data_IF_028332986423
#
_entry.id   IF_028332986423
#
_cell.length_a   1.000
_cell.length_b   1.000
_cell.length_c   1.000
_cell.angle_alpha   90.00
_cell.angle_beta   90.00
_cell.angle_gamma   90.00
#
_symmetry.space_group_name_H-M   'P 1'
#
loop_
_entity.id
_entity.type
_entity.pdbx_description
1 polymer ?
#
# COMPACT_ATOMS: atom_id res chain seq x y z
N UNK A 1 -18.75 -49.80 31.89
CA UNK A 1 -17.56 -50.03 30.97
C UNK A 1 -17.16 -49.74 29.49
N UNK A 2 -18.80 -49.55 29.15
CA UNK A 2 -18.83 -49.43 27.65
C UNK A 2 -19.39 -48.10 26.92
N UNK A 3 -19.16 -47.02 27.61
CA UNK A 3 -19.39 -45.54 27.35
C UNK A 3 -18.53 -44.65 26.29
N UNK A 4 -17.47 -45.13 27.16
CA UNK A 4 -16.21 -43.76 27.30
C UNK A 4 -15.10 -44.44 26.14
N UNK A 5 -15.42 -45.52 25.15
CA UNK A 5 -14.50 -45.61 24.18
C UNK A 5 -15.22 -44.85 22.90
N UNK A 6 -16.63 -44.45 22.55
CA UNK A 6 -17.20 -43.67 21.74
C UNK A 6 -16.81 -42.32 21.28
N UNK A 7 -16.44 -41.61 22.01
CA UNK A 7 -16.07 -40.64 22.42
C UNK A 7 -14.76 -40.14 21.29
N UNK A 8 -13.99 -40.97 21.52
CA UNK A 8 -12.79 -41.36 21.39
C UNK A 8 -12.06 -41.11 20.19
N UNK A 9 -12.94 -41.28 19.17
CA UNK A 9 -13.65 -41.72 17.89
C UNK A 9 -14.11 -41.24 16.78
N UNK A 10 -14.35 -40.03 17.59
CA UNK A 10 -15.26 -39.24 16.40
C UNK A 10 -14.24 -37.71 16.10
N UNK A 11 -13.06 -37.83 17.56
CA UNK A 11 -12.04 -36.63 17.70
C UNK A 11 -11.02 -37.21 16.36
N UNK A 12 -10.86 -38.32 16.06
CA UNK A 12 -9.43 -38.68 14.75
C UNK A 12 -10.15 -38.54 13.25
N UNK A 13 -11.66 -38.43 13.35
CA UNK A 13 -11.83 -38.32 11.63
C UNK A 13 -11.44 -37.17 11.12
N UNK A 14 -11.14 -35.74 11.87
CA UNK A 14 -11.04 -34.46 11.14
C UNK A 14 -9.22 -34.66 11.17
N UNK A 15 -8.68 -35.22 10.56
CA UNK A 15 -7.15 -34.93 10.09
C UNK A 15 -6.61 -35.82 8.84
N UNK A 16 -7.90 -35.60 8.09
CA UNK A 16 -7.32 -36.20 6.51
C UNK A 16 -8.14 -35.07 5.58
N UNK A 17 -7.20 -34.27 4.94
CA UNK A 17 -7.78 -32.85 4.77
C UNK A 17 -8.24 -34.06 3.24
N UNK A 18 -9.22 -34.02 2.78
CA UNK A 18 -9.84 -34.11 1.99
C UNK A 18 -10.34 -33.22 1.32
N UNK A 19 -10.22 -32.82 0.24
CA UNK A 19 -10.60 -31.72 -0.79
C UNK A 19 -11.64 -31.16 -0.79
N UNK A 20 -12.51 -30.46 -0.10
CA UNK A 20 -14.04 -30.26 -0.36
C UNK A 20 -14.87 -29.28 -1.42
N UNK A 21 -15.50 -29.36 -2.02
CA UNK A 21 -15.92 -28.29 -2.87
C UNK A 21 -16.34 -27.11 -2.64
N UNK A 22 -15.98 -25.99 -3.66
CA UNK A 22 -16.35 -25.07 -3.70
C UNK A 22 -17.06 -24.36 -4.93
N UNK A 23 -18.04 -23.34 -5.04
CA UNK A 23 -18.34 -22.56 -5.96
C UNK A 23 -18.28 -21.02 -5.63
N UNK A 24 -17.57 -20.36 -7.18
CA UNK A 24 -17.92 -19.05 -6.91
C UNK A 24 -18.74 -18.49 -8.23
N UNK A 25 -19.39 -17.45 -8.08
CA UNK A 25 -20.39 -16.82 -8.67
C UNK A 25 -21.05 -15.27 -8.53
N UNK A 26 -21.04 -14.74 -9.80
CA UNK A 26 -21.63 -13.56 -9.88
C UNK A 26 -21.93 -13.01 -11.04
N UNK A 27 -22.53 -11.50 -10.55
CA UNK A 27 -22.39 -10.67 -12.10
C UNK A 27 -21.78 -9.12 -12.00
N UNK A 28 -20.87 -9.49 -13.17
CA UNK A 28 -19.55 -8.28 -13.38
C UNK A 28 -20.01 -7.05 -13.86
N UNK A 29 -21.63 -6.96 -13.87
CA UNK A 29 -22.25 -5.61 -14.30
C UNK A 29 -22.20 -4.30 -13.32
N UNK A 30 -21.77 -5.05 -12.09
CA UNK A 30 -21.88 -4.46 -10.94
C UNK A 30 -20.74 -3.43 -10.76
N UNK A 31 -19.49 -4.22 -11.44
CA UNK A 31 -18.18 -3.24 -11.37
C UNK A 31 -18.46 -2.52 -12.61
N UNK A 32 -18.37 -2.52 -13.66
CA UNK A 32 -18.97 -1.75 -14.63
C UNK A 32 -20.07 -0.47 -14.78
N UNK A 33 -21.14 -0.72 -13.49
CA UNK A 33 -21.78 0.73 -13.56
C UNK A 33 -21.82 1.55 -12.25
N UNK A 34 -20.78 0.93 -11.29
CA UNK A 34 -20.91 2.01 -10.41
C UNK A 34 -19.18 2.67 -10.37
N UNK A 35 -18.44 2.09 -11.23
CA UNK A 35 -16.84 2.89 -10.54
C UNK A 35 -16.66 3.96 -11.95
N UNK A 36 -18.01 4.91 -12.73
CA UNK A 36 -17.54 6.08 -13.46
C UNK A 36 -16.46 5.28 -14.91
N UNK A 37 -16.08 4.25 -15.03
CA UNK A 37 -15.28 3.64 -15.46
C UNK A 37 -16.21 3.33 -16.65
N UNK A 38 -15.24 4.37 -18.00
CA UNK A 38 -15.53 3.99 -19.96
C UNK A 38 -16.48 2.61 -19.63
N UNK A 39 -17.54 2.50 -20.63
CA UNK A 39 -17.86 1.08 -21.21
C UNK A 39 -17.00 0.06 -20.86
N UNK A 40 -16.64 -0.66 -19.93
CA UNK A 40 -16.16 -1.77 -19.80
C UNK A 40 -16.56 -3.22 -19.79
N UNK A 41 -16.52 -4.10 -20.47
CA UNK A 41 -17.27 -5.37 -20.92
C UNK A 41 -16.00 -6.55 -19.97
N UNK A 42 -16.08 -7.43 -19.07
CA UNK A 42 -15.51 -8.43 -18.80
C UNK A 42 -15.90 -9.83 -19.09
N UNK A 43 -14.45 -10.04 -19.96
CA UNK A 43 -14.74 -11.24 -20.53
C UNK A 43 -13.89 -12.39 -20.23
N UNK A 44 -13.10 -12.42 -19.22
CA UNK A 44 -12.63 -13.60 -18.66
C UNK A 44 -12.00 -13.53 -16.98
N UNK A 45 -12.42 -13.95 -16.30
CA UNK A 45 -12.08 -14.17 -15.20
C UNK A 45 -11.39 -15.42 -14.91
N UNK A 46 -10.40 -15.39 -13.70
CA UNK A 46 -9.48 -16.45 -12.95
C UNK A 46 -9.06 -16.22 -11.52
N UNK A 47 -8.95 -17.66 -10.74
CA UNK A 47 -8.41 -17.58 -9.16
C UNK A 47 -7.20 -16.91 -9.49
N UNK A 48 -6.14 -16.17 -8.80
CA UNK A 48 -4.88 -16.23 -8.60
C UNK A 48 -4.64 -16.17 -7.21
N UNK A 49 -3.40 -17.08 -6.45
CA UNK A 49 -2.88 -17.30 -5.23
C UNK A 49 -1.82 -17.68 -5.73
N UNK A 50 -0.99 -17.22 -4.40
CA UNK A 50 0.43 -17.74 -4.39
C UNK A 50 0.88 -19.44 -4.54
N UNK A 51 -0.29 -20.17 -4.49
CA UNK A 51 -0.38 -21.73 -4.47
C UNK A 51 -0.55 -22.19 -5.93
N UNK A 52 -0.65 -21.45 -6.89
CA UNK A 52 -1.19 -22.11 -7.77
C UNK A 52 0.12 -21.90 -8.77
N UNK A 53 0.49 -23.21 -9.16
CA UNK A 53 1.88 -23.34 -9.79
C UNK A 53 1.21 -23.25 -11.87
N UNK A 54 1.94 -22.58 -12.37
CA UNK A 54 1.47 -22.29 -13.47
C UNK A 54 0.51 -21.31 -14.16
N UNK A 55 -0.14 -21.51 -15.52
CA UNK A 55 -1.08 -20.24 -15.85
C UNK A 55 -2.24 -20.73 -15.28
N UNK A 56 -3.17 -19.75 -14.60
CA UNK A 56 -4.37 -19.75 -14.42
C UNK A 56 -5.00 -20.52 -15.26
N UNK A 57 -6.37 -21.02 -14.90
CA UNK A 57 -7.40 -21.62 -15.82
C UNK A 57 -8.61 -20.46 -15.90
N UNK A 58 -8.66 -19.90 -16.74
CA UNK A 58 -9.51 -18.91 -17.61
C UNK A 58 -11.02 -19.34 -17.75
N UNK A 59 -11.63 -18.72 -17.20
CA UNK A 59 -12.99 -18.77 -17.44
C UNK A 59 -13.95 -17.77 -18.25
N UNK A 60 -14.50 -18.19 -18.62
CA UNK A 60 -15.47 -17.03 -20.03
C UNK A 60 -16.37 -16.24 -19.35
N UNK A 61 -16.98 -14.91 -19.50
CA UNK A 61 -17.44 -14.49 -18.85
C UNK A 61 -19.10 -14.53 -20.01
N UNK A 62 -19.94 -15.08 -19.60
CA UNK A 62 -21.41 -14.87 -20.45
C UNK A 62 -22.24 -13.67 -19.91
N UNK A 63 -22.74 -12.71 -20.76
CA UNK A 63 -24.08 -12.03 -20.53
C UNK A 63 -23.75 -11.34 -18.90
N UNK A 64 -22.00 -10.68 -18.76
CA UNK A 64 -21.94 -10.32 -17.45
C UNK A 64 -21.83 -11.14 -15.95
N UNK A 65 -21.58 -12.36 -16.86
CA UNK A 65 -21.53 -13.36 -15.24
C UNK A 65 -21.23 -14.86 -15.17
N UNK A 66 -20.57 -14.88 -14.47
CA UNK A 66 -19.27 -16.09 -14.02
C UNK A 66 -19.81 -17.16 -13.53
N UNK A 67 -19.30 -18.28 -13.44
CA UNK A 67 -19.26 -19.43 -12.39
C UNK A 67 -18.36 -20.43 -12.58
N UNK A 68 -17.34 -20.37 -11.08
CA UNK A 68 -16.25 -21.03 -11.33
C UNK A 68 -16.69 -22.61 -10.49
N UNK A 69 -16.47 -23.72 -10.13
CA UNK A 69 -16.09 -24.68 -9.16
C UNK A 69 -14.80 -25.73 -9.73
N UNK A 70 -14.59 -26.08 -8.54
CA UNK A 70 -13.69 -26.79 -7.98
C UNK A 70 -13.84 -27.20 -6.26
N UNK A 71 -12.07 -27.63 -6.23
CA UNK A 71 -12.04 -28.61 -5.03
C UNK A 71 -10.92 -27.35 -4.21
N UNK A 72 -11.06 -27.91 -2.73
CA UNK A 72 -10.14 -26.72 -1.95
C UNK A 72 -10.14 -28.13 -1.03
N UNK A 73 -8.82 -27.94 -0.10
CA UNK A 73 -8.08 -28.70 0.67
C UNK A 73 -8.22 -27.66 2.28
N UNK A 74 -8.05 -26.50 1.59
CA UNK A 74 -7.43 -25.00 3.01
C UNK A 74 -8.19 -24.28 2.23
N UNK A 75 -8.54 -23.18 3.53
CA UNK A 75 -8.66 -21.73 3.12
C UNK A 75 -7.68 -21.23 2.64
N UNK A 76 -7.30 -20.14 1.94
CA UNK A 76 -6.52 -19.49 0.69
C UNK A 76 -7.09 -18.12 0.32
N UNK A 77 -5.60 -16.99 1.25
CA UNK A 77 -6.03 -15.58 0.82
C UNK A 77 -6.10 -15.81 -1.20
N UNK A 78 -6.71 -15.16 -1.73
CA UNK A 78 -7.02 -15.46 -3.04
C UNK A 78 -7.60 -13.76 -3.79
N UNK A 79 -7.19 -14.11 -4.92
CA UNK A 79 -7.64 -12.77 -6.08
C UNK A 79 -8.84 -13.51 -6.86
N UNK A 80 -10.01 -12.94 -7.18
CA UNK A 80 -10.43 -13.14 -8.26
C UNK A 80 -10.20 -11.99 -9.75
N UNK A 81 -9.44 -12.92 -10.62
CA UNK A 81 -8.92 -11.60 -11.72
C UNK A 81 -9.69 -11.52 -12.49
N UNK A 82 -10.52 -10.21 -12.63
CA UNK A 82 -11.26 -9.77 -14.27
C UNK A 82 -11.07 -8.78 -15.14
N UNK A 83 -10.38 -9.46 -16.04
CA UNK A 83 -10.29 -9.07 -17.02
C UNK A 83 -10.96 -7.76 -18.16
N UNK A 84 -11.07 -6.61 -17.79
CA UNK A 84 -12.13 -5.82 -18.19
C UNK A 84 -11.51 -5.35 -20.02
N UNK A 85 -12.15 -5.31 -21.10
CA UNK A 85 -12.15 -4.54 -22.22
C UNK A 85 -12.99 -3.10 -21.73
N UNK A 86 -11.54 -2.30 -22.23
CA UNK A 86 -12.41 -0.45 -21.91
C UNK A 86 -12.18 -0.05 -23.24
N UNK A 87 -13.07 0.41 -23.89
CA UNK A 87 -13.56 1.38 -25.18
C UNK A 87 -13.13 2.71 -24.51
N UNK A 88 -12.61 3.84 -25.26
CA UNK A 88 -12.31 5.37 -25.06
C UNK A 88 -11.68 5.79 -25.96
N UNK A 89 -12.72 6.56 -26.56
CA UNK A 89 -12.73 7.54 -27.24
C UNK A 89 -11.60 6.40 -28.83
N UNK A 90 -12.76 5.47 -28.85
CA UNK A 90 -12.13 4.30 -30.08
C UNK A 90 -10.90 3.72 -29.57
N UNK A 91 -10.63 3.61 -28.48
CA UNK A 91 -9.45 2.96 -28.45
C UNK A 91 -10.07 1.86 -27.62
N UNK A 92 -9.68 0.80 -28.09
CA UNK A 92 -9.83 -0.66 -27.38
C UNK A 92 -7.97 -0.92 -26.39
N UNK A 93 -8.56 -0.65 -24.97
CA UNK A 93 -7.89 -1.27 -23.93
C UNK A 93 -8.34 -2.51 -23.06
N UNK A 94 -6.97 -3.13 -22.13
CA UNK A 94 -7.24 -4.22 -21.76
C UNK A 94 -6.67 -4.04 -20.36
N UNK A 95 -7.59 -3.91 -19.25
CA UNK A 95 -7.10 -3.81 -18.06
C UNK A 95 -7.24 -5.10 -16.86
N UNK A 96 -6.77 -5.73 -15.97
CA UNK A 96 -7.01 -6.47 -15.25
C UNK A 96 -7.34 -6.04 -13.80
N UNK A 97 -8.12 -6.00 -13.35
CA UNK A 97 -9.04 -6.15 -11.96
C UNK A 97 -8.69 -7.31 -11.18
N UNK A 98 -8.17 -6.52 -9.64
CA UNK A 98 -8.32 -8.10 -8.65
C UNK A 98 -9.20 -7.92 -7.42
N UNK A 99 -9.69 -8.40 -7.56
CA UNK A 99 -10.94 -8.97 -6.01
C UNK A 99 -10.58 -9.63 -4.88
N UNK A 100 -10.19 -9.25 -3.53
CA UNK A 100 -9.63 -10.24 -2.56
C UNK A 100 -10.73 -10.92 -2.41
N UNK A 101 -10.43 -12.36 -1.68
CA UNK A 101 -11.26 -13.05 -1.10
C UNK A 101 -10.59 -14.24 -0.67
N UNK A 102 -11.31 -15.00 0.31
CA UNK A 102 -11.05 -16.48 0.40
C UNK A 102 -11.41 -17.42 0.41
N UNK A 103 -10.23 -18.22 -0.71
CA UNK A 103 -10.89 -18.99 -1.36
C UNK A 103 -10.97 -20.22 -0.08
N UNK A 104 -12.27 -20.72 0.01
CA UNK A 104 -12.85 -21.77 1.10
C UNK A 104 -13.71 -22.70 0.68
N UNK A 105 -14.09 -23.72 0.95
CA UNK A 105 -15.28 -24.68 1.27
C UNK A 105 -16.63 -23.87 1.18
N UNK A 106 -17.76 -24.30 -0.03
CA UNK A 106 -18.96 -23.67 0.11
C UNK A 106 -19.46 -22.74 -1.00
N UNK A 107 -20.04 -22.20 -1.47
CA UNK A 107 -20.91 -21.28 -2.19
C UNK A 107 -20.46 -19.70 -2.08
N UNK A 108 -19.12 -19.08 -2.50
CA UNK A 108 -19.25 -17.94 -2.73
C UNK A 108 -19.99 -17.24 -3.84
N UNK A 109 -20.33 -16.04 -3.48
CA UNK A 109 -21.34 -15.10 -3.97
C UNK A 109 -20.46 -13.59 -4.48
N UNK A 110 -20.60 -13.17 -5.38
CA UNK A 110 -19.92 -11.69 -5.75
C UNK A 110 -21.83 -10.96 -5.18
N UNK A 111 -21.53 -9.60 -4.31
CA UNK A 111 -22.70 -9.04 -4.29
C UNK A 111 -23.12 -8.07 -5.26
N UNK A 112 -24.17 -7.81 -5.53
CA UNK A 112 -24.31 -6.74 -6.38
C UNK A 112 -24.57 -5.03 -5.79
N UNK A 113 -24.08 -5.09 -4.54
CA UNK A 113 -23.60 -3.62 -4.26
C UNK A 113 -21.84 -3.21 -4.71
N UNK A 114 -21.47 -4.16 -4.02
CA UNK A 114 -20.01 -3.90 -3.79
C UNK A 114 -18.79 -4.77 -4.61
N UNK A 115 -19.60 -5.44 -5.41
CA UNK A 115 -18.60 -6.86 -5.60
C UNK A 115 -18.00 -7.47 -5.02
N UNK A 116 -18.27 -7.74 -3.48
CA UNK A 116 -17.52 -8.53 -2.42
C UNK A 116 -17.47 -10.02 -2.63
N UNK A 117 -17.24 -10.81 -2.61
CA UNK A 117 -17.00 -12.08 -2.43
C UNK A 117 -17.62 -12.40 -1.33
N UNK A 118 -18.87 -13.32 -0.80
CA UNK A 118 -19.22 -13.51 0.46
C UNK A 118 -19.93 -14.59 0.05
N UNK A 119 -20.61 -15.39 1.65
CA UNK A 119 -21.11 -16.36 1.61
C UNK A 119 -21.10 -17.47 2.13
N UNK A 120 -19.48 -17.82 2.48
CA UNK A 120 -19.18 -18.26 3.36
C UNK A 120 -17.78 -17.56 4.41
N UNK A 121 -18.11 -18.47 5.85
CA UNK A 121 -17.42 -18.16 6.62
C UNK A 121 -16.60 -16.71 7.14
N UNK A 122 -15.45 -17.57 6.24
CA UNK A 122 -14.11 -16.33 6.63
C UNK A 122 -14.11 -15.20 5.80
N UNK A 123 -14.98 -15.39 4.85
CA UNK A 123 -15.40 -13.98 3.57
C UNK A 123 -16.16 -12.99 4.55
N UNK A 124 -17.51 -13.92 4.99
CA UNK A 124 -18.08 -12.88 5.86
C UNK A 124 -17.66 -11.97 7.16
N UNK A 125 -16.80 -13.03 8.11
CA UNK A 125 -16.43 -12.45 9.09
C UNK A 125 -15.24 -11.44 8.87
N UNK A 126 -14.42 -11.87 7.47
CA UNK A 126 -13.75 -10.36 7.01
C UNK A 126 -13.72 -9.34 6.46
N UNK A 127 -14.89 -9.55 5.52
CA UNK A 127 -15.68 -8.24 5.30
C UNK A 127 -16.27 -7.52 5.95
N UNK A 128 -16.95 -7.90 6.97
CA UNK A 128 -17.84 -7.31 8.16
C UNK A 128 -17.00 -6.94 9.23
N UNK A 129 -15.65 -6.94 9.68
CA UNK A 129 -14.17 -6.75 9.94
C UNK A 129 -13.74 -5.37 9.69
N UNK A 130 -13.47 -5.25 8.13
CA UNK A 130 -13.38 -4.41 7.30
C UNK A 130 -14.26 -3.16 7.38
N UNK A 131 -15.53 -3.79 7.19
CA UNK A 131 -16.49 -2.30 7.07
C UNK A 131 -16.55 -2.02 8.67
N UNK A 132 -16.36 -2.54 9.63
CA UNK A 132 -16.44 -2.10 11.28
C UNK A 132 -15.52 -1.44 11.33
N UNK A 133 -14.27 -2.16 11.10
CA UNK A 133 -13.14 -0.75 11.62
C UNK A 133 -13.04 0.36 9.99
N UNK A 134 -13.47 0.60 9.14
CA UNK A 134 -13.72 1.53 8.31
C UNK A 134 -14.86 1.96 9.15
N UNK A 135 -16.24 2.33 9.74
CA UNK A 135 -16.74 2.78 10.14
C UNK A 135 -16.25 3.71 11.45
N UNK A 136 -15.69 2.57 12.35
CA UNK A 136 -14.63 3.50 13.33
C UNK A 136 -13.93 3.99 13.32
N UNK A 137 -13.01 4.11 11.63
CA UNK A 137 -11.88 5.31 11.28
C UNK A 137 -12.67 6.38 10.67
N UNK A 138 -13.69 6.39 10.47
CA UNK A 138 -14.83 7.42 9.86
C UNK A 138 -15.41 8.57 11.36
N UNK A 139 -15.44 7.68 12.10
CA UNK A 139 -16.09 8.20 13.55
C UNK A 139 -14.72 8.53 14.44
N UNK A 140 -13.43 8.58 14.09
CA UNK A 140 -12.43 9.00 14.82
C UNK A 140 -11.76 7.94 15.93
N UNK A 141 -12.73 7.27 16.04
CA UNK A 141 -12.33 6.34 17.04
C UNK A 141 -11.42 5.34 17.03
N UNK A 142 -10.10 5.88 17.05
CA UNK A 142 -8.55 5.13 16.70
C UNK A 142 -8.12 4.04 17.68
N UNK A 143 -8.92 3.96 19.04
CA UNK A 143 -7.94 3.34 20.15
C UNK A 143 -9.04 2.07 19.63
N UNK A 144 -9.95 2.13 19.67
CA UNK A 144 -11.24 0.98 19.18
C UNK A 144 -10.99 0.38 17.92
N UNK A 145 -11.01 0.73 17.19
CA UNK A 145 -10.52 0.68 15.44
C UNK A 145 -8.84 -0.35 15.81
N UNK A 146 -7.79 -0.14 16.83
CA UNK A 146 -6.93 -0.45 17.07
C UNK A 146 -7.47 -1.89 18.10
N UNK A 147 -7.86 -1.46 18.92
CA UNK A 147 -8.36 -2.64 19.71
C UNK A 147 -9.00 -3.95 18.75
N UNK A 148 -10.30 -3.22 18.32
CA UNK A 148 -10.83 -4.38 17.29
C UNK A 148 -9.96 -5.33 16.47
N UNK A 149 -9.38 -4.82 15.21
CA UNK A 149 -7.98 -5.24 14.45
C UNK A 149 -7.26 -6.35 15.10
N UNK A 150 -6.55 -5.80 16.51
CA UNK A 150 -6.00 -7.01 17.01
C UNK A 150 -6.86 -8.03 17.50
N UNK A 151 -7.56 -8.05 17.94
CA UNK A 151 -8.46 -8.63 18.81
C UNK A 151 -9.27 -10.23 17.58
N UNK A 152 -9.41 -9.12 16.32
CA UNK A 152 -9.42 -9.94 15.13
C UNK A 152 -8.34 -10.92 14.30
N UNK A 153 -7.06 -9.96 14.56
CA UNK A 153 -6.04 -11.11 14.15
C UNK A 153 -5.56 -11.96 14.51
N UNK A 154 -5.56 -11.72 16.65
CA UNK A 154 -5.44 -12.25 16.73
C UNK A 154 -6.49 -13.99 17.41
N UNK A 155 -7.39 -13.66 17.01
CA UNK A 155 -8.68 -15.55 16.51
C UNK A 155 -8.16 -15.86 15.32
N UNK A 156 -7.75 -15.47 14.29
CA UNK A 156 -7.61 -15.51 12.88
C UNK A 156 -5.80 -15.84 12.58
N UNK A 157 -4.81 -15.69 13.46
CA UNK A 157 -3.65 -15.77 13.64
C UNK A 157 -3.32 -16.93 12.59
N UNK A 158 -3.51 -17.83 12.59
CA UNK A 158 -3.66 -19.32 11.78
C UNK A 158 -4.46 -19.60 10.21
N UNK A 159 -5.32 -18.71 10.19
CA UNK A 159 -6.37 -18.54 8.90
C UNK A 159 -6.05 -17.51 7.96
N UNK A 160 -6.47 -17.34 6.77
CA UNK A 160 -5.97 -16.39 5.95
C UNK A 160 -7.22 -15.09 5.71
N UNK A 161 -8.07 -14.95 7.13
CA UNK A 161 -9.05 -13.81 7.29
C UNK A 161 -8.05 -12.75 7.80
N UNK A 162 -6.94 -13.19 8.62
CA UNK A 162 -5.91 -12.26 8.95
C UNK A 162 -5.23 -11.38 7.62
N UNK A 163 -5.00 -12.31 7.17
CA UNK A 163 -4.57 -11.90 5.66
C UNK A 163 -5.36 -10.45 5.39
N UNK A 164 -6.28 -11.11 4.82
CA UNK A 164 -7.38 -10.46 3.91
C UNK A 164 -7.78 -9.01 4.57
N UNK A 165 -7.68 -8.69 6.75
CA UNK A 165 -8.31 -7.36 7.35
C UNK A 165 -6.76 -6.77 7.12
N UNK A 166 -5.55 -7.23 6.80
CA UNK A 166 -4.24 -6.36 7.44
C UNK A 166 -4.32 -5.95 6.11
N UNK A 167 -4.13 -6.89 4.96
CA UNK A 167 -3.74 -5.80 3.64
C UNK A 167 -4.84 -4.94 3.30
N UNK A 168 -5.56 -4.50 3.73
CA UNK A 168 -6.67 -3.57 4.08
C UNK A 168 -6.44 -2.34 4.85
N UNK A 169 -5.51 -2.48 5.88
CA UNK A 169 -5.65 -2.21 6.91
C UNK A 169 -4.81 -0.84 6.97
N UNK A 170 -3.67 -0.83 5.75
CA UNK A 170 -2.96 0.57 5.31
C UNK A 170 -4.00 2.14 5.21
N UNK A 171 -5.09 1.72 4.93
CA UNK A 171 -6.16 2.63 4.91
C UNK A 171 -6.91 2.82 5.85
N UNK A 172 -6.38 3.07 7.05
CA UNK A 172 -6.80 3.59 8.24
C UNK A 172 -5.97 2.96 9.56
N UNK A 173 -5.17 2.30 9.47
CA UNK A 173 -4.22 2.60 10.71
C UNK A 173 -2.20 3.11 10.19
N UNK A 174 -1.35 2.76 11.13
CA UNK A 174 -0.37 3.07 11.00
C UNK A 174 0.54 2.00 11.07
N UNK A 175 1.97 2.36 10.29
CA UNK A 175 2.55 1.32 10.07
C UNK A 175 2.76 -0.03 11.46
N UNK A 176 3.06 0.77 12.30
CA UNK A 176 3.79 0.40 13.46
C UNK A 176 2.77 -0.81 14.04
N UNK A 177 1.47 -0.53 14.05
CA UNK A 177 0.01 -1.02 14.27
C UNK A 177 0.25 -2.53 13.53
N UNK A 178 0.40 -2.40 11.90
CA UNK A 178 0.07 -3.49 11.08
C UNK A 178 1.20 -4.37 10.67
N UNK A 179 2.27 -4.00 11.55
CA UNK A 179 3.55 -4.58 11.89
C UNK A 179 3.41 -5.66 12.50
N UNK A 180 2.95 -5.38 13.70
CA UNK A 180 2.73 -5.52 15.04
C UNK A 180 1.42 -6.91 14.54
N UNK A 181 0.49 -6.42 14.20
CA UNK A 181 -0.36 -7.56 13.78
C UNK A 181 -0.08 -8.68 12.47
N UNK A 182 0.75 -8.27 12.04
CA UNK A 182 1.58 -9.19 11.07
C UNK A 182 2.96 -10.19 11.82
N UNK A 183 3.75 -9.57 12.99
CA UNK A 183 3.81 -10.60 13.95
C UNK A 183 3.34 -11.48 14.64
N UNK A 184 1.90 -11.30 15.22
CA UNK A 184 0.83 -12.20 15.70
C UNK A 184 0.54 -12.95 14.64
N UNK A 185 1.06 -13.08 13.45
CA UNK A 185 0.34 -14.28 12.23
C UNK A 185 1.28 -15.31 12.80
N UNK A 186 1.14 -16.65 12.50
CA UNK A 186 1.88 -17.82 11.98
C UNK A 186 2.78 -17.65 11.03
N UNK A 187 3.79 -18.24 11.03
CA UNK A 187 5.22 -18.20 10.17
C UNK A 187 4.46 -18.60 9.20
N UNK A 188 3.74 -19.50 8.48
CA UNK A 188 2.70 -20.04 7.92
C UNK A 188 2.23 -19.02 7.28
N UNK A 189 1.50 -18.20 7.98
CA UNK A 189 0.42 -17.18 7.11
C UNK A 189 1.55 -15.86 6.64
N UNK A 190 3.09 -15.80 7.49
CA UNK A 190 3.95 -15.01 7.00
C UNK A 190 4.66 -14.99 5.98
N UNK A 191 5.16 -16.15 5.48
CA UNK A 191 5.60 -16.66 4.24
C UNK A 191 4.63 -17.37 3.06
N UNK A 192 3.51 -17.26 3.22
CA UNK A 192 2.65 -18.11 1.75
C UNK A 192 1.97 -16.97 1.32
N UNK A 193 2.09 -15.95 1.74
CA UNK A 193 1.50 -15.08 0.24
C UNK A 193 2.54 -13.78 0.17
N UNK A 194 2.66 -12.99 -1.51
CA UNK A 194 3.42 -12.55 -1.84
C UNK A 194 2.70 -10.71 -1.65
N UNK A 195 1.44 -10.43 -1.37
CA UNK A 195 0.72 -9.46 -0.93
C UNK A 195 1.28 -9.51 0.43
N UNK A 196 1.27 -10.32 1.04
CA UNK A 196 1.37 -10.00 2.44
C UNK A 196 2.73 -9.99 3.11
N UNK A 197 3.70 -10.46 2.31
CA UNK A 197 5.26 -10.00 2.27
C UNK A 197 5.79 -9.00 1.89
N UNK A 198 4.78 -8.25 0.46
CA UNK A 198 5.38 -6.92 -0.43
C UNK A 198 4.82 -5.82 0.99
N UNK A 199 3.57 -6.23 1.70
CA UNK A 199 3.35 -5.26 2.75
C UNK A 199 3.98 -5.07 3.97
N UNK A 200 4.49 -6.58 4.36
CA UNK A 200 5.64 -6.61 5.65
C UNK A 200 6.87 -5.62 5.40
N UNK A 201 7.19 -5.56 4.31
CA UNK A 201 8.47 -4.83 3.78
C UNK A 201 7.79 -3.32 3.62
N UNK A 202 6.92 -3.29 2.83
CA UNK A 202 6.72 -1.92 3.07
C UNK A 202 6.31 -1.21 4.83
N UNK A 203 5.57 -1.75 5.53
CA UNK A 203 5.25 -1.45 6.53
C UNK A 203 6.49 -1.71 7.63
N UNK A 204 7.53 -2.10 7.70
CA UNK A 204 8.86 -2.06 8.21
C UNK A 204 9.34 -0.70 7.95
N UNK A 205 9.92 -0.63 6.38
CA UNK A 205 10.16 0.52 5.81
C UNK A 205 9.73 2.01 6.90
N UNK A 206 8.32 2.02 6.38
CA UNK A 206 7.60 3.18 7.36
C UNK A 206 7.32 2.98 8.76
N UNK A 207 7.18 2.07 9.45
CA UNK A 207 7.43 2.34 10.84
C UNK A 207 9.40 2.51 11.84
N UNK A 208 9.72 1.87 10.73
CA UNK A 208 11.36 2.58 10.92
C UNK A 208 11.60 3.90 10.78
N UNK A 209 11.07 4.72 9.74
CA UNK A 209 11.30 6.09 9.27
C UNK A 209 11.53 7.13 9.85
N UNK A 210 12.30 7.99 10.48
CA UNK A 210 12.71 9.08 10.75
C UNK A 210 10.76 10.00 10.68
N UNK A 211 10.51 10.35 12.10
CA UNK A 211 9.27 10.85 11.87
C UNK A 211 9.30 12.69 12.44
N UNK A 212 8.32 13.14 12.41
CA UNK A 212 8.41 14.59 13.21
C UNK A 212 9.10 14.57 14.43
N UNK A 213 10.01 15.14 14.87
CA UNK A 213 10.91 15.39 15.99
C UNK A 213 12.03 14.00 16.16
N UNK A 214 12.08 13.50 15.12
CA UNK A 214 13.14 13.11 15.16
C UNK A 214 14.42 13.57 14.29
N UNK A 215 15.81 12.99 14.53
CA UNK A 215 17.14 13.77 13.61
C UNK A 215 17.10 12.60 12.69
N UNK A 216 17.65 13.41 11.43
CA UNK A 216 17.47 13.02 9.93
C UNK A 216 18.44 11.38 9.96
N UNK A 217 17.97 10.76 9.28
CA UNK A 217 18.60 9.46 9.18
C UNK A 217 19.68 9.91 8.01
N UNK A 218 20.85 9.61 8.07
CA UNK A 218 22.08 9.06 6.82
C UNK A 218 21.69 8.63 5.64
N UNK A 219 22.07 8.76 4.38
CA UNK A 219 22.26 7.89 3.63
C UNK A 219 22.70 8.28 2.02
N UNK A 220 23.98 7.39 1.27
CA UNK A 220 24.84 7.72 0.76
C UNK A 220 24.42 7.55 -0.81
N UNK A 221 24.55 8.31 -1.62
CA UNK A 221 24.25 7.71 -3.41
C UNK A 221 25.53 8.73 -3.74
N UNK A 222 26.58 7.22 -4.47
CA UNK A 222 27.23 7.68 -5.34
C UNK A 222 26.45 7.46 -7.07
N UNK A 223 27.04 8.48 -7.64
CA UNK A 223 26.80 9.34 -8.46
C UNK A 223 28.16 9.85 -9.68
N UNK A 224 28.47 9.05 -11.08
CA UNK A 224 29.91 9.88 -11.40
C UNK A 224 30.76 9.23 -11.22
N UNK A 225 30.87 8.58 -9.96
CA UNK A 225 32.42 8.32 -8.86
C UNK A 225 32.35 9.61 -7.69
N UNK A 226 31.26 10.45 -7.46
CA UNK A 226 30.95 10.88 -6.67
C UNK A 226 29.93 10.36 -5.81
N UNK A 227 30.49 9.89 -4.38
CA UNK A 227 29.76 9.93 -3.06
C UNK A 227 28.64 11.40 -2.72
N UNK A 228 27.79 11.28 -2.20
CA UNK A 228 26.69 12.54 -1.95
C UNK A 228 25.95 11.79 -0.62
N UNK A 229 26.43 12.55 0.36
CA UNK A 229 25.41 12.13 1.55
C UNK A 229 24.32 13.17 1.75
N UNK A 230 23.36 12.83 2.63
CA UNK A 230 22.29 13.64 3.09
C UNK A 230 22.82 15.08 3.79
N UNK A 231 23.75 14.48 4.78
CA UNK A 231 24.58 14.80 5.64
C UNK A 231 25.75 16.10 5.24
N UNK A 232 25.91 16.31 4.26
CA UNK A 232 26.54 16.93 3.68
C UNK A 232 25.85 18.20 3.37
N UNK A 233 24.32 18.16 3.86
CA UNK A 233 23.63 19.79 3.81
C UNK A 233 22.61 19.65 4.92
N UNK A 234 21.94 18.33 5.50
CA UNK A 234 21.60 18.99 6.67
C UNK A 234 22.37 18.07 8.01
N UNK A 235 21.61 19.46 9.21
CA UNK A 235 22.21 19.07 10.34
C UNK A 235 23.52 20.30 10.20
N UNK A 236 23.64 21.08 9.37
CA UNK A 236 25.04 22.26 9.14
C UNK A 236 24.53 23.57 9.50
N UNK A 237 23.66 24.04 10.13
CA UNK A 237 23.48 24.88 11.05
C UNK A 237 22.09 25.52 10.44
N UNK A 238 21.67 25.60 9.28
CA UNK A 238 20.80 25.70 8.37
C UNK A 238 19.44 25.31 8.31
N UNK A 239 18.38 25.74 7.89
CA UNK A 239 16.84 25.07 7.58
C UNK A 239 17.29 24.25 6.20
N UNK A 240 16.78 23.09 6.04
CA UNK A 240 16.93 22.12 4.67
C UNK A 240 15.51 22.07 4.40
N UNK A 241 14.68 22.20 3.09
CA UNK A 241 14.04 21.64 2.55
C UNK A 241 14.59 20.95 1.79
N UNK A 242 14.11 19.66 1.83
CA UNK A 242 14.00 18.52 0.83
C UNK A 242 12.55 17.98 0.16
N UNK A 243 13.13 17.98 -1.25
CA UNK A 243 11.97 17.35 -2.07
C UNK A 243 12.31 16.13 -2.39
N UNK A 244 12.05 14.95 -2.54
CA UNK A 244 11.90 13.65 -2.87
C UNK A 244 10.96 13.51 -4.40
N UNK A 245 11.73 13.35 -5.69
CA UNK A 245 10.95 13.67 -7.02
C UNK A 245 11.60 12.95 -7.82
N UNK A 246 10.77 12.97 -8.93
CA UNK A 246 11.08 12.40 -10.45
C UNK A 246 10.58 13.23 -11.31
N UNK A 247 11.72 12.98 -12.22
CA UNK A 247 11.67 13.91 -14.17
C UNK A 247 10.15 13.42 -14.43
N UNK A 248 9.45 12.18 -14.00
CA UNK A 248 8.22 11.57 -15.00
C UNK A 248 6.91 12.10 -14.08
N UNK A 249 7.20 12.59 -12.56
CA UNK A 249 6.46 12.55 -11.76
C UNK A 249 5.61 14.22 -12.22
N UNK A 250 4.56 14.15 -12.39
CA UNK A 250 3.71 15.33 -12.68
C UNK A 250 3.29 16.02 -11.50
N UNK A 251 2.70 15.68 -10.61
CA UNK A 251 2.50 16.35 -9.13
C UNK A 251 3.69 16.82 -8.74
N UNK A 252 5.06 16.10 -8.25
CA UNK A 252 6.02 16.44 -8.11
C UNK A 252 6.60 18.08 -9.34
N UNK A 253 6.48 17.81 -10.04
CA UNK A 253 6.95 18.95 -11.17
C UNK A 253 6.06 20.25 -10.94
N UNK A 254 5.14 19.58 -10.13
CA UNK A 254 3.65 21.19 -9.85
C UNK A 254 4.42 21.87 -8.68
N UNK A 255 5.21 21.05 -8.03
CA UNK A 255 5.35 21.63 -6.68
C UNK A 255 6.87 22.31 -6.92
N UNK A 256 7.59 22.13 -7.77
CA UNK A 256 8.82 23.03 -8.40
C UNK A 256 8.14 24.27 -8.03
N UNK A 257 7.47 25.21 -8.65
CA UNK A 257 7.55 26.76 -8.92
C UNK A 257 6.92 27.16 -7.40
N UNK A 258 6.94 26.03 -6.32
CA UNK A 258 6.58 26.93 -4.45
C UNK A 258 8.15 26.69 -4.47
N UNK A 259 8.66 25.40 -4.41
CA UNK A 259 10.50 25.26 -4.07
C UNK A 259 11.10 26.24 -4.56
N UNK A 260 10.62 26.97 -5.89
CA UNK A 260 11.72 28.33 -6.15
C UNK A 260 11.76 29.04 -5.64
N UNK A 261 10.42 29.39 -5.70
CA UNK A 261 9.89 30.81 -4.90
C UNK A 261 10.25 30.52 -3.00
N UNK A 262 10.16 29.34 -2.50
CA UNK A 262 10.59 29.03 -0.96
C UNK A 262 11.97 29.47 -1.11
N UNK A 263 13.03 28.66 -1.81
CA UNK A 263 14.33 29.19 -2.21
C UNK A 263 14.86 30.90 -2.42
N UNK A 264 14.15 31.19 -3.08
CA UNK A 264 14.76 32.87 -3.37
C UNK A 264 14.25 32.87 -2.53
N UNK A 265 13.54 33.14 -1.63
CA UNK A 265 12.67 34.25 -0.45
C UNK A 265 13.27 33.77 0.81
N UNK A 266 13.67 32.70 1.39
CA UNK A 266 14.29 32.44 1.99
C UNK A 266 15.96 31.93 2.24
N UNK A 267 16.26 32.05 1.10
CA UNK A 267 17.93 31.17 0.83
C UNK A 267 19.08 32.39 1.72
N UNK A 268 18.30 33.79 1.91
CA UNK A 268 19.69 34.66 2.15
C UNK A 268 19.14 34.93 3.89
N UNK A 269 17.73 34.17 4.24
CA UNK A 269 18.01 34.20 5.45
C UNK A 269 18.17 32.96 6.29
N UNK A 270 18.86 31.63 5.54
CA UNK A 270 19.60 30.56 6.18
C UNK A 270 18.60 28.92 5.57
N UNK A 271 17.62 29.37 4.20
CA UNK A 271 17.42 28.02 3.94
C UNK A 271 18.18 27.61 2.81
N UNK A 272 18.43 26.30 2.48
CA UNK A 272 18.76 25.97 1.98
C UNK A 272 17.34 24.68 1.22
N UNK A 273 17.39 24.85 -0.38
CA UNK A 273 16.48 23.58 -0.77
C UNK A 273 17.40 22.80 -1.63
N UNK A 274 17.10 21.53 -1.21
CA UNK A 274 17.79 20.11 -2.19
C UNK A 274 16.78 19.64 -2.59
N UNK A 275 16.79 18.84 -3.90
CA UNK A 275 16.29 17.74 -4.77
C UNK A 275 16.68 16.48 -4.80
N UNK A 276 16.14 15.49 -3.92
CA UNK A 276 16.33 14.30 -4.59
C UNK A 276 15.68 13.17 -5.32
N UNK A 277 16.46 13.06 -6.69
CA UNK A 277 15.67 12.23 -7.71
C UNK A 277 15.58 10.85 -7.15
N UNK A 278 14.47 10.36 -7.04
CA UNK A 278 14.05 8.89 -6.36
C UNK A 278 13.56 8.20 -7.64
N UNK A 279 14.06 7.42 -8.19
CA UNK A 279 13.14 5.84 -9.00
C UNK A 279 13.45 6.56 -10.39
N UNK A 280 14.35 7.32 -10.93
CA UNK A 280 14.46 7.88 -12.12
C UNK A 280 15.94 7.95 -13.05
N UNK A 281 15.98 7.98 -13.81
CA UNK A 281 17.28 8.10 -14.77
C UNK A 281 17.85 9.39 -14.78
N UNK A 282 19.25 9.00 -14.20
CA UNK A 282 20.23 9.86 -14.74
C UNK A 282 20.17 11.36 -15.10
N UNK A 283 20.01 10.71 -16.58
CA UNK A 283 19.90 11.54 -17.64
C UNK A 283 18.18 12.63 -18.24
N UNK A 284 17.32 12.05 -17.78
CA UNK A 284 15.79 12.05 -17.43
C UNK A 284 15.91 13.41 -16.28
N UNK A 285 16.57 13.13 -15.29
CA UNK A 285 16.56 14.13 -14.21
C UNK A 285 17.17 15.20 -14.53
N UNK A 286 18.77 15.27 -15.26
CA UNK A 286 19.30 16.14 -15.73
C UNK A 286 18.69 17.12 -16.12
N UNK A 287 17.61 16.48 -17.79
CA UNK A 287 16.99 16.89 -18.34
C UNK A 287 15.58 17.83 -17.68
N UNK A 288 15.39 17.51 -17.33
CA UNK A 288 14.03 18.34 -16.56
C UNK A 288 14.55 18.85 -15.00
N UNK A 289 15.83 18.98 -14.54
CA UNK A 289 16.58 20.10 -14.02
C UNK A 289 16.45 21.32 -14.98
N UNK A 290 17.32 21.03 -16.34
CA UNK A 290 17.71 22.04 -17.01
C UNK A 290 15.55 22.69 -17.62
N UNK A 291 15.07 21.98 -17.81
CA UNK A 291 14.10 22.39 -18.43
C UNK A 291 12.65 22.90 -17.44
N UNK A 292 13.28 22.97 -16.10
CA UNK A 292 12.48 23.49 -15.02
C UNK A 292 12.95 24.79 -14.33
N UNK A 293 14.39 24.94 -14.50
CA UNK A 293 15.08 26.09 -14.73
C UNK A 293 15.68 25.79 -13.07
N UNK A 294 15.70 24.56 -12.33
CA UNK A 294 15.85 24.66 -10.94
C UNK A 294 17.04 25.42 -10.00
N UNK A 295 17.06 25.93 -9.58
CA UNK A 295 17.96 26.59 -9.27
C UNK A 295 18.96 26.45 -7.85
N UNK A 296 18.69 24.73 -7.13
CA UNK A 296 19.17 24.76 -6.17
C UNK A 296 19.38 23.09 -6.37
N UNK A 297 21.10 22.74 -5.55
CA UNK A 297 21.24 21.99 -5.84
C UNK A 297 20.76 20.23 -5.77
N UNK A 298 20.83 19.34 -6.51
CA UNK A 298 20.42 18.07 -6.57
C UNK A 298 21.22 16.60 -6.42
N UNK A 299 20.77 15.91 -5.16
CA UNK A 299 21.47 14.69 -5.61
C UNK A 299 20.78 13.41 -6.76
N UNK A 300 21.22 13.41 -7.26
CA UNK A 300 20.63 12.48 -8.83
C UNK A 300 20.75 11.01 -8.28
N UNK A 301 20.23 9.98 -9.06
CA UNK A 301 20.44 8.45 -8.87
C UNK A 301 20.22 7.58 -7.80
N UNK A 302 20.02 8.77 -6.65
CA UNK A 302 18.74 7.96 -5.28
C UNK A 302 18.48 6.51 -5.28
N UNK A 303 17.73 6.05 -6.28
CA UNK A 303 16.81 5.02 -6.62
C UNK A 303 15.68 4.80 -5.66
N UNK A 304 16.12 3.30 -5.07
CA UNK A 304 15.24 3.36 -3.88
C UNK A 304 16.06 3.73 -2.32
N UNK A 305 17.38 4.24 -2.42
CA UNK A 305 18.32 4.50 -1.24
C UNK A 305 17.19 5.64 -0.52
N UNK A 306 17.38 6.55 -0.82
CA UNK A 306 17.02 8.02 -0.09
C UNK A 306 15.24 7.63 0.28
N UNK A 307 14.33 6.40 -0.32
CA UNK A 307 13.31 6.01 -0.13
C UNK A 307 13.08 5.12 0.79
N UNK A 308 13.67 4.16 0.33
CA UNK A 308 13.51 3.36 1.55
C UNK A 308 14.12 3.72 2.87
N UNK A 309 15.26 4.65 3.34
CA UNK A 309 15.66 5.22 4.56
C UNK A 309 14.67 6.35 5.32
N UNK A 310 13.64 6.54 4.43
CA UNK A 310 12.70 7.78 4.89
C UNK A 310 11.15 6.75 4.96
N UNK A 311 10.90 5.47 4.41
CA UNK A 311 9.86 4.58 4.45
C UNK A 311 8.80 6.03 3.39
N UNK A 312 9.11 6.18 1.85
CA UNK A 312 8.47 6.77 1.23
C UNK A 312 8.30 5.78 0.13
N UNK A 313 6.56 6.03 -0.10
CA UNK A 313 6.27 4.82 -0.82
C UNK A 313 5.44 5.25 -1.92
N UNK A 314 5.30 6.75 -1.97
CA UNK A 314 4.99 7.81 -3.23
C UNK A 314 5.44 8.86 -3.16
N UNK A 315 5.74 10.10 -4.58
CA UNK A 315 6.51 11.00 -4.70
C UNK A 315 5.10 12.22 -4.71
N UNK A 316 5.56 13.58 -5.00
CA UNK A 316 6.52 14.03 -4.22
C UNK A 316 6.26 13.84 -2.66
N UNK A 317 7.36 13.77 -2.15
CA UNK A 317 7.34 13.83 -0.47
C UNK A 317 8.39 15.22 -0.04
N UNK A 318 7.79 15.93 0.82
CA UNK A 318 8.47 17.31 0.77
C UNK A 318 8.75 17.46 2.10
N UNK A 319 10.06 17.33 2.92
CA UNK A 319 10.52 17.28 4.09
C UNK A 319 11.01 18.61 4.63
N UNK A 320 11.29 19.29 6.01
CA UNK A 320 11.79 20.05 6.59
C UNK A 320 12.43 19.97 7.88
N UNK A 321 13.59 20.03 7.84
CA UNK A 321 14.52 19.89 8.57
C UNK A 321 15.66 21.32 9.12
N UNK A 322 15.19 21.22 10.23
CA UNK A 322 15.85 22.34 11.65
C UNK A 322 17.35 22.30 10.89
N UNK A 323 17.78 23.53 11.56
CA UNK A 323 19.71 23.25 11.87
C UNK A 323 20.43 22.56 12.57
N UNK A 324 19.71 21.85 13.17
CA UNK A 324 20.91 20.57 13.53
C UNK A 324 19.52 19.56 13.84
N UNK A 325 19.27 19.37 12.18
CA UNK A 325 18.97 17.81 11.54
C UNK A 325 17.49 17.18 12.15
N UNK A 326 16.90 18.03 12.89
CA UNK A 326 15.34 17.35 13.36
C UNK A 326 14.45 17.79 12.23
N UNK A 327 13.59 16.39 12.24
CA UNK A 327 12.19 16.50 11.16
C UNK A 327 11.42 17.73 12.13
N UNK A 328 11.29 19.28 11.51
CA UNK A 328 10.08 19.96 12.03
C UNK A 328 8.52 19.67 10.70
N UNK A 329 8.36 18.55 9.86
CA UNK A 329 7.56 18.65 9.15
C UNK A 329 7.76 17.90 7.57
N UNK A 330 6.54 17.00 7.74
CA UNK A 330 6.94 15.71 6.45
C UNK A 330 5.58 16.28 5.80
N UNK A 331 5.22 15.56 4.45
CA UNK A 331 4.34 15.89 3.56
C UNK A 331 3.61 17.12 3.23
N UNK A 332 4.78 18.02 2.87
CA UNK A 332 4.38 19.17 2.28
C UNK A 332 3.95 19.58 1.33
N UNK A 333 3.06 20.03 1.25
CA UNK A 333 2.32 20.49 -0.30
C UNK A 333 1.99 21.82 -0.72
N UNK A 334 2.27 22.46 -1.92
CA UNK A 334 1.42 23.70 -2.25
C UNK A 334 2.34 24.80 -0.97
N UNK A 335 0.80 25.81 -0.50
CA UNK A 335 0.92 26.66 0.72
C UNK A 335 1.46 26.47 1.46
N UNK A 336 1.07 24.91 1.98
CA UNK A 336 2.00 24.28 3.13
C UNK A 336 3.75 24.69 3.81
N UNK A 337 3.97 24.58 2.29
CA UNK A 337 5.69 25.02 2.52
C UNK A 337 5.91 26.77 2.81
N UNK A 338 4.85 27.30 2.47
CA UNK A 338 5.02 28.81 2.74
C UNK A 338 4.72 29.03 4.26
N UNK A 339 3.48 28.49 4.21
CA UNK A 339 3.29 28.47 5.83
C UNK A 339 4.24 28.02 6.52
N UNK A 340 4.85 26.84 6.82
CA UNK A 340 5.44 26.33 7.75
C UNK A 340 6.74 26.77 7.51
N UNK A 341 7.59 27.09 6.23
CA UNK A 341 8.22 28.44 6.50
C UNK A 341 8.31 29.73 7.20
N UNK A 342 7.23 30.47 7.06
CA UNK A 342 6.71 31.61 7.40
C UNK A 342 6.86 31.70 8.79
N UNK A 343 6.30 30.31 9.91
CA UNK A 343 6.16 29.83 11.25
C UNK A 343 7.41 29.73 11.53
N UNK A 344 8.81 28.87 10.93
CA UNK A 344 10.04 28.93 11.57
C UNK A 344 10.64 30.24 11.22
N UNK A 345 10.90 30.52 10.50
CA UNK A 345 11.36 32.40 10.15
C UNK A 345 10.67 33.38 11.13
N UNK A 346 9.78 33.40 11.01
CA UNK A 346 9.35 34.68 12.29
C UNK A 346 9.45 34.48 13.32
N UNK A 347 9.22 32.98 13.58
CA UNK A 347 9.62 33.03 15.16
C UNK A 347 10.76 33.04 15.99
N UNK A 348 12.09 33.33 14.82
CA UNK A 348 13.55 33.60 15.03
C UNK A 348 13.22 35.16 15.97
N UNK A 349 12.68 34.80 16.84
CA UNK A 349 13.21 36.44 18.26
C UNK A 349 14.65 36.36 18.81
#
# INVERSE_FOLDING_TARGET
MQKTILSILLALIAMTGWAQEFTISGDLSVMTNKFDLPPAKANIVYIWNDSLKGTPIEYAVKDGKFEISGNVSRPIYSKLMVQLEIEDEGRKDTTTEGIPFILEPGNIKMDSEWALLKGTPLNDASIAMCIKLSELAKAGEKEKLKQEAFNFVKQHAADPASIFVIVQAPNFMEAKDILTMIDMCSEDMQHTNIDFSLLREKVTLEAHAPQEGDKFADFAVEYEGKTTRLSDYVGKGQYVLVDFWASWCRPCRQEIPNLIAAYNKYKDRGLQVLGIAAWDKPEDTKKAIAEEHIPYPQIINSQKIATDVYGINGIPEIILFSPDGTILARGLRGNQIEIKLAEVFNNKK
#
